data_IF_669322567211
#
_entry.id   IF_669322567211
#
_cell.length_a   1.000
_cell.length_b   1.000
_cell.length_c   1.000
_cell.angle_alpha   90.00
_cell.angle_beta   90.00
_cell.angle_gamma   90.00
#
_symmetry.space_group_name_H-M   'P 1'
#
loop_
_entity.id
_entity.type
_entity.pdbx_description
1 polymer ?
#
# COMPACT_ATOMS: atom_id res chain seq x y z
N UNK A 1 -5.48 44.21 3.82
CA UNK A 1 -6.00 42.91 2.58
C UNK A 1 -5.14 41.82 3.54
N UNK A 2 -5.96 41.13 3.93
CA UNK A 2 -5.71 39.70 4.54
C UNK A 2 -5.55 38.83 3.76
N UNK A 3 -3.88 37.96 3.44
CA UNK A 3 -3.54 36.74 2.94
C UNK A 3 -4.65 35.64 3.60
N UNK A 4 -5.86 35.04 2.89
CA UNK A 4 -6.18 33.94 3.54
C UNK A 4 -5.76 33.48 3.17
N UNK A 5 -4.59 32.29 4.13
CA UNK A 5 -4.05 31.33 4.01
C UNK A 5 -5.26 29.74 4.03
N UNK A 6 -5.68 29.89 1.99
CA UNK A 6 -5.89 28.74 1.64
C UNK A 6 -5.33 27.51 2.48
N UNK A 7 -5.93 26.73 3.51
CA UNK A 7 -4.91 25.43 4.09
C UNK A 7 -5.44 24.41 3.42
N UNK A 8 -4.76 24.07 2.21
CA UNK A 8 -5.02 22.85 1.44
C UNK A 8 -5.11 21.58 1.96
N UNK A 9 -6.51 21.54 1.56
CA UNK A 9 -7.64 20.44 2.86
C UNK A 9 -6.41 19.08 2.53
N UNK A 10 -6.54 18.15 3.87
CA UNK A 10 -5.63 16.74 3.76
C UNK A 10 -6.43 15.97 2.84
N UNK A 11 -5.37 15.22 2.19
CA UNK A 11 -5.91 13.87 1.38
C UNK A 11 -6.20 12.86 1.71
N UNK A 12 -6.82 12.05 1.06
CA UNK A 12 -7.38 10.38 1.26
C UNK A 12 -6.33 10.16 0.62
N UNK A 13 -6.12 8.90 1.03
CA UNK A 13 -5.22 7.83 0.72
C UNK A 13 -4.68 6.41 0.43
N UNK A 14 -5.10 5.71 -0.34
CA UNK A 14 -4.85 4.44 -0.80
C UNK A 14 -3.07 3.94 -0.55
N UNK A 15 -2.98 3.15 0.61
CA UNK A 15 -1.74 2.49 1.15
C UNK A 15 -1.52 1.46 0.20
N UNK A 16 -1.15 0.89 -0.64
CA UNK A 16 -0.44 -0.48 -1.31
C UNK A 16 0.09 -1.06 -1.11
N UNK A 17 0.03 -2.19 -0.81
CA UNK A 17 1.61 -3.29 -0.71
C UNK A 17 1.61 -3.65 -2.22
N UNK A 18 3.04 -3.62 -2.18
CA UNK A 18 3.66 -3.93 -3.96
C UNK A 18 3.35 -5.75 -4.25
N UNK A 19 4.00 -6.17 -3.69
CA UNK A 19 4.30 -7.77 -3.80
C UNK A 19 2.53 -8.49 -3.44
N UNK A 20 2.29 -9.30 -3.98
CA UNK A 20 1.08 -9.78 -3.73
C UNK A 20 -0.39 -9.22 -4.11
N UNK A 21 -0.06 -7.79 -3.94
CA UNK A 21 -1.19 -6.96 -4.23
C UNK A 21 -1.16 -5.78 -5.90
N UNK A 22 -0.56 -5.42 -6.13
CA UNK A 22 0.15 -4.69 -6.95
C UNK A 22 0.43 -6.06 -8.34
N UNK A 23 1.37 -6.79 -7.73
CA UNK A 23 2.47 -8.06 -8.90
C UNK A 23 2.23 -8.98 -8.03
N UNK A 24 2.56 -10.05 -8.85
CA UNK A 24 2.39 -11.50 -8.46
C UNK A 24 3.54 -11.38 -8.05
N UNK A 25 3.24 -12.24 -6.40
CA UNK A 25 5.03 -12.77 -5.93
C UNK A 25 5.59 -14.02 -6.46
N UNK A 26 6.39 -14.36 -6.20
CA UNK A 26 7.32 -15.85 -7.22
C UNK A 26 7.01 -16.29 -5.99
N UNK A 27 5.97 -17.96 -6.29
CA UNK A 27 6.08 -18.30 -5.10
C UNK A 27 7.48 -19.37 -5.46
N UNK A 28 7.57 -20.02 -4.30
CA UNK A 28 8.72 -21.09 -3.92
C UNK A 28 8.33 -21.74 -2.80
N UNK A 29 8.78 -22.71 -2.54
CA UNK A 29 8.29 -23.90 -1.25
C UNK A 29 6.72 -23.56 -0.57
N UNK A 30 5.90 -22.91 -1.60
CA UNK A 30 4.56 -22.08 -1.46
C UNK A 30 4.95 -20.74 -0.01
N UNK A 31 5.97 -20.03 -0.27
CA UNK A 31 5.81 -18.87 -0.08
C UNK A 31 6.09 -17.70 -0.90
N UNK A 32 5.63 -16.70 -0.75
CA UNK A 32 5.39 -15.68 -1.61
C UNK A 32 7.17 -15.04 -1.34
N UNK A 33 7.90 -14.67 -2.48
CA UNK A 33 8.75 -13.47 -2.84
C UNK A 33 8.72 -12.96 -3.12
N UNK A 34 9.34 -11.91 -3.43
CA UNK A 34 9.05 -10.74 -3.92
C UNK A 34 9.88 -11.21 -5.44
N UNK A 35 9.78 -10.26 -6.65
CA UNK A 35 10.11 -10.64 -7.94
C UNK A 35 11.79 -9.90 -7.54
N UNK A 36 12.56 -10.74 -8.83
CA UNK A 36 14.38 -10.39 -8.18
C UNK A 36 14.82 -9.59 -9.30
N UNK A 37 13.93 -9.35 -10.36
CA UNK A 37 14.31 -9.02 -11.46
C UNK A 37 13.10 -8.30 -12.46
N UNK A 38 13.30 -7.32 -13.17
CA UNK A 38 12.63 -6.83 -13.99
C UNK A 38 11.72 -7.81 -14.86
N UNK A 39 12.29 -8.77 -14.92
CA UNK A 39 11.66 -9.91 -16.01
C UNK A 39 10.44 -10.71 -15.14
N UNK A 40 10.58 -10.51 -14.18
CA UNK A 40 9.91 -11.54 -12.86
C UNK A 40 8.27 -10.75 -12.54
N UNK A 41 8.24 -9.81 -12.78
CA UNK A 41 7.24 -8.81 -12.70
C UNK A 41 6.01 -9.02 -13.86
N UNK A 42 5.17 -9.69 -13.46
CA UNK A 42 3.87 -9.31 -13.57
C UNK A 42 2.21 -9.00 -12.42
N UNK A 43 2.21 -7.71 -13.33
CA UNK A 43 0.77 -6.83 -12.86
C UNK A 43 -0.30 -7.57 -12.79
N UNK A 44 -1.19 -7.70 -11.76
CA UNK A 44 -2.10 -8.33 -11.67
C UNK A 44 -3.55 -7.70 -13.02
N UNK A 45 -4.12 -8.34 -13.26
CA UNK A 45 -4.94 -7.71 -14.37
C UNK A 45 -6.24 -6.72 -14.10
N UNK A 46 -6.43 -6.73 -12.81
CA UNK A 46 -7.62 -5.78 -12.29
C UNK A 46 -7.22 -4.73 -11.45
N UNK A 47 -5.62 -4.72 -11.42
CA UNK A 47 -5.05 -3.32 -11.02
C UNK A 47 -5.33 -1.78 -11.32
N UNK A 48 -5.08 -2.45 -12.99
CA UNK A 48 -4.57 -1.07 -13.48
C UNK A 48 -6.02 -0.21 -13.85
N UNK A 49 -7.29 -0.74 -13.76
CA UNK A 49 -8.57 -0.56 -13.76
C UNK A 49 -9.21 -0.26 -12.30
N UNK A 50 -8.82 -0.67 -11.13
CA UNK A 50 -9.35 -0.24 -9.78
C UNK A 50 -8.36 0.61 -9.52
N UNK A 51 -6.95 0.92 -9.37
CA UNK A 51 -6.15 2.16 -9.67
C UNK A 51 -6.74 3.69 -10.62
N UNK A 52 -7.14 3.35 -11.25
CA UNK A 52 -7.50 4.25 -12.20
C UNK A 52 -8.54 5.06 -11.19
N UNK A 53 -10.11 3.99 -11.17
CA UNK A 53 -11.38 3.93 -10.08
C UNK A 53 -11.33 5.21 -8.90
N UNK A 54 -10.08 4.45 -8.01
CA UNK A 54 -9.53 5.17 -7.29
C UNK A 54 -9.03 6.39 -7.06
N UNK A 55 -8.08 6.86 -8.19
CA UNK A 55 -7.55 7.79 -8.44
C UNK A 55 -8.84 8.89 -9.09
N UNK A 56 -9.31 8.36 -10.09
CA UNK A 56 -10.65 9.32 -10.30
C UNK A 56 -11.46 9.57 -9.21
N UNK A 57 -11.89 8.86 -8.00
CA UNK A 57 -12.28 8.99 -6.86
C UNK A 57 -11.88 10.40 -6.18
N UNK A 58 -10.57 10.70 -6.60
CA UNK A 58 -9.66 11.85 -5.65
C UNK A 58 -8.67 11.25 -4.84
N UNK A 59 -8.60 9.79 -4.39
CA UNK A 59 -7.24 9.20 -3.57
C UNK A 59 -6.13 9.23 -4.20
N UNK A 60 -4.95 9.80 -3.43
CA UNK A 60 -3.20 9.72 -3.59
C UNK A 60 -3.53 7.95 -3.65
N UNK A 61 -2.71 7.46 -4.25
CA UNK A 61 -1.79 6.11 -4.02
C UNK A 61 -0.60 5.84 -4.03
N UNK A 62 0.05 5.06 -2.76
CA UNK A 62 1.24 5.56 -2.12
C UNK A 62 1.39 3.88 -1.85
N UNK A 63 2.13 3.28 -2.92
CA UNK A 63 3.38 2.05 -2.49
C UNK A 63 4.08 2.06 -1.34
N UNK A 64 3.63 0.89 -0.37
CA UNK A 64 4.15 0.46 0.68
C UNK A 64 5.00 -0.63 0.73
N UNK A 65 6.34 -1.08 0.58
CA UNK A 65 6.66 -2.82 0.51
C UNK A 65 7.92 -3.06 2.03
N UNK A 66 7.95 -3.41 2.07
CA UNK A 66 9.07 -4.21 2.85
C UNK A 66 10.31 -5.17 1.88
N UNK A 67 11.36 -4.79 1.54
CA UNK A 67 11.93 -4.96 0.54
C UNK A 67 13.06 -5.66 1.23
N UNK A 68 13.56 -7.05 2.48
CA UNK A 68 14.15 -6.80 3.59
C UNK A 68 15.57 -7.56 2.92
N UNK A 69 15.72 -8.06 1.49
CA UNK A 69 16.37 -8.72 1.16
C UNK A 69 17.94 -7.89 0.63
N UNK A 70 17.23 -6.72 0.43
CA UNK A 70 18.39 -5.05 0.26
C UNK A 70 19.71 -5.60 1.48
N UNK A 71 18.65 -5.53 2.68
CA UNK A 71 19.74 -5.28 4.02
C UNK A 71 20.15 -6.78 4.60
N UNK A 72 19.71 -7.57 3.91
CA UNK A 72 20.09 -9.16 4.32
C UNK A 72 21.84 -9.31 2.98
N UNK A 73 22.00 -8.66 2.02
CA UNK A 73 22.43 -8.68 0.96
C UNK A 73 22.40 -9.60 -0.19
N UNK A 74 20.89 -10.07 -0.42
CA UNK A 74 20.49 -10.85 -1.35
C UNK A 74 20.23 -10.35 -2.73
N UNK A 75 19.80 -8.95 -2.44
CA UNK A 75 19.37 -8.05 -3.45
C UNK A 75 19.88 -6.64 -3.47
N UNK A 76 19.76 -6.05 -4.58
CA UNK A 76 20.40 -4.74 -4.53
C UNK A 76 19.40 -3.24 -4.45
N UNK A 77 19.40 -2.50 -4.11
CA UNK A 77 18.85 -1.54 -3.73
C UNK A 77 18.44 -0.25 -5.09
N UNK A 78 19.62 -0.96 -6.24
CA UNK A 78 19.37 -0.49 -7.54
C UNK A 78 18.20 -1.64 -8.40
N UNK A 79 18.37 -2.80 -8.14
CA UNK A 79 17.42 -3.58 -8.43
C UNK A 79 15.83 -3.30 -7.93
N UNK A 80 15.73 -3.70 -6.48
CA UNK A 80 14.21 -2.94 -6.66
C UNK A 80 13.63 -1.40 -6.88
N UNK A 81 14.45 -0.41 -7.05
CA UNK A 81 14.68 0.65 -7.43
C UNK A 81 14.07 0.46 -8.90
N UNK A 82 14.79 -0.19 -9.65
CA UNK A 82 14.43 -0.62 -11.45
C UNK A 82 12.83 -1.63 -11.73
N UNK A 83 12.79 -2.59 -10.53
CA UNK A 83 11.51 -2.67 -10.43
C UNK A 83 10.53 -1.86 -10.08
N UNK A 84 10.39 -0.84 -8.83
CA UNK A 84 9.65 0.14 -8.71
C UNK A 84 9.21 0.82 -10.04
N UNK A 85 10.51 1.22 -10.74
CA UNK A 85 10.08 1.82 -11.72
C UNK A 85 9.01 1.66 -12.92
N UNK A 86 9.06 0.27 -13.43
CA UNK A 86 8.95 -0.58 -14.12
C UNK A 86 7.13 -0.93 -13.77
N UNK A 87 7.44 -0.88 -12.57
CA UNK A 87 5.38 -0.93 -12.03
C UNK A 87 4.80 0.13 -11.96
N UNK A 88 5.91 1.45 -11.84
CA UNK A 88 5.35 3.09 -11.95
C UNK A 88 4.91 3.26 -13.06
N UNK A 89 5.93 2.75 -14.34
CA UNK A 89 5.62 3.11 -15.91
C UNK A 89 4.35 1.79 -15.75
N UNK A 90 3.92 0.54 -15.92
CA UNK A 90 2.74 -0.19 -15.74
C UNK A 90 1.84 0.40 -15.15
N UNK A 91 1.48 1.09 -14.35
CA UNK A 91 0.85 2.33 -13.38
C UNK A 91 0.90 3.04 -13.20
N UNK A 92 0.59 4.33 -13.89
CA UNK A 92 0.85 5.49 -14.03
C UNK A 92 0.46 6.42 -13.00
N UNK A 93 -0.72 5.83 -12.47
CA UNK A 93 -1.76 6.69 -11.66
C UNK A 93 -1.08 6.63 -10.18
N UNK A 94 0.02 5.73 -10.02
CA UNK A 94 0.85 5.84 -8.86
C UNK A 94 1.28 7.28 -8.40
N UNK A 95 1.10 7.66 -7.28
CA UNK A 95 1.66 9.03 -6.45
C UNK A 95 3.43 8.69 -6.09
N UNK A 96 3.42 8.00 -4.78
CA UNK A 96 4.70 7.56 -4.91
C UNK A 96 5.08 6.32 -4.12
N UNK A 97 6.15 5.87 -4.07
CA UNK A 97 6.72 4.61 -3.33
C UNK A 97 7.33 4.63 -1.97
N UNK A 98 7.05 3.73 -1.05
CA UNK A 98 7.76 4.18 0.14
C UNK A 98 8.21 1.96 0.56
N UNK A 99 9.69 3.03 0.82
CA UNK A 99 9.97 0.96 0.61
C UNK A 99 11.56 0.47 1.68
N UNK A 100 10.83 0.09 2.57
CA UNK A 100 12.06 -0.58 3.56
C UNK A 100 12.75 -1.59 3.31
N UNK A 101 14.25 -1.22 3.18
CA UNK A 101 15.46 -2.14 2.74
C UNK A 101 15.88 -2.60 3.93
N UNK A 102 15.73 -2.25 5.31
CA UNK A 102 16.29 -3.02 6.21
C UNK A 102 15.48 -4.59 6.61
N UNK A 103 16.57 -5.34 7.01
CA UNK A 103 16.47 -7.07 7.31
C UNK A 103 15.67 -7.08 7.99
N UNK A 104 15.40 -6.60 9.50
CA UNK A 104 14.44 -6.59 10.09
C UNK A 104 15.35 -6.90 11.32
N UNK A 105 14.70 -7.09 12.67
CA UNK A 105 15.47 -7.31 13.99
C UNK A 105 16.10 -8.42 14.19
N UNK A 106 15.55 -9.28 13.76
CA UNK A 106 16.39 -10.99 13.82
C UNK A 106 17.86 -10.78 13.51
N UNK A 107 18.32 -9.62 12.22
CA UNK A 107 19.06 -9.20 11.43
C UNK A 107 19.92 -8.55 12.33
N UNK A 108 19.45 -7.45 13.34
CA UNK A 108 20.40 -6.59 13.96
C UNK A 108 20.14 -5.22 13.31
N UNK A 109 19.22 -5.40 12.54
CA UNK A 109 18.39 -4.17 11.51
C UNK A 109 16.78 -3.27 12.05
N UNK A 110 17.13 -2.90 13.32
CA UNK A 110 15.33 -2.16 14.19
C UNK A 110 15.25 -1.12 13.00
N UNK A 111 14.09 -0.73 12.75
CA UNK A 111 13.74 0.23 12.05
C UNK A 111 12.41 0.79 12.48
N UNK A 112 11.69 1.55 12.17
CA UNK A 112 10.48 2.29 12.26
C UNK A 112 9.79 2.25 10.96
N UNK A 113 10.18 1.80 9.95
CA UNK A 113 10.13 2.17 8.32
C UNK A 113 8.90 0.78 8.02
N UNK A 114 9.68 -0.57 8.81
CA UNK A 114 9.33 -1.93 7.98
C UNK A 114 8.05 -2.35 8.63
N UNK A 115 7.31 -2.74 8.12
CA UNK A 115 5.92 -3.62 8.77
C UNK A 115 5.61 -4.64 9.29
N UNK A 116 5.29 -4.46 10.55
CA UNK A 116 3.58 -3.96 10.90
C UNK A 116 4.16 -2.87 11.60
N UNK A 117 5.54 -1.64 11.30
CA UNK A 117 5.77 -0.60 12.09
C UNK A 117 4.88 0.44 11.19
N UNK A 118 4.56 1.57 11.76
CA UNK A 118 3.45 2.47 10.58
C UNK A 118 4.45 3.47 10.02
N UNK A 119 5.50 3.66 10.24
CA UNK A 119 6.74 4.18 9.90
C UNK A 119 6.58 5.17 8.70
N UNK A 120 6.25 3.88 7.47
CA UNK A 120 6.40 4.54 5.73
C UNK A 120 4.79 4.92 6.02
N UNK A 121 3.98 4.93 6.26
CA UNK A 121 3.15 5.55 6.40
C UNK A 121 2.82 6.74 6.94
N UNK A 122 3.37 6.89 8.06
CA UNK A 122 3.46 8.13 8.60
C UNK A 122 4.55 9.27 7.96
N UNK A 123 5.65 8.70 7.57
CA UNK A 123 6.52 9.50 6.45
C UNK A 123 5.61 10.11 5.38
N UNK A 124 4.59 9.00 4.33
CA UNK A 124 3.96 9.80 3.55
C UNK A 124 3.20 10.67 3.46
N UNK A 125 2.58 10.59 4.68
CA UNK A 125 1.63 11.31 5.78
C UNK A 125 2.07 12.84 5.59
N UNK A 126 2.97 12.51 6.18
CA UNK A 126 3.67 14.00 6.50
C UNK A 126 4.22 14.75 5.29
N UNK A 127 4.76 13.99 3.96
CA UNK A 127 5.55 14.46 3.08
C UNK A 127 4.26 15.46 2.21
N UNK A 128 2.83 14.27 1.79
CA UNK A 128 1.59 14.57 0.95
C UNK A 128 0.96 15.21 1.71
N UNK A 129 0.22 15.58 2.99
CA UNK A 129 -0.89 15.87 3.64
C UNK A 129 -1.59 14.99 4.03
N UNK A 130 -1.38 13.92 4.06
CA UNK A 130 -2.23 12.63 4.07
C UNK A 130 -2.95 12.72 5.71
N UNK A 131 -4.69 12.29 5.27
CA UNK A 131 -4.98 12.29 6.53
C UNK A 131 -5.33 10.95 6.68
N UNK A 132 -4.75 10.10 7.95
CA UNK A 132 -4.60 8.53 7.91
C UNK A 132 -5.80 7.96 8.31
N UNK A 133 -6.75 9.11 9.13
CA UNK A 133 -7.84 8.48 9.62
C UNK A 133 -9.15 8.10 8.59
N UNK A 134 -8.86 8.65 7.46
CA UNK A 134 -10.08 8.93 5.94
C UNK A 134 -8.59 7.92 5.16
N UNK A 135 -7.85 7.31 5.50
CA UNK A 135 -6.95 6.67 4.39
C UNK A 135 -7.30 4.82 4.70
N UNK A 136 -6.89 4.24 3.74
CA UNK A 136 -6.57 3.07 3.73
C UNK A 136 -5.84 2.13 3.60
N UNK A 137 -5.41 0.84 3.83
CA UNK A 137 -4.28 0.00 3.52
C UNK A 137 -4.79 -1.14 2.99
N UNK A 138 -4.77 -1.54 2.10
CA UNK A 138 -4.62 -2.64 0.99
C UNK A 138 -3.62 -3.56 0.93
N UNK A 139 -3.61 -4.38 1.49
CA UNK A 139 -2.29 -5.35 1.74
C UNK A 139 -2.73 -7.11 1.33
N UNK A 140 -2.15 -7.83 1.27
CA UNK A 140 -1.96 -9.36 1.22
C UNK A 140 -1.28 -9.96 2.58
N UNK A 141 -1.07 -9.22 3.86
CA UNK A 141 -0.24 -9.91 4.57
C UNK A 141 -0.51 -9.49 5.84
N UNK A 142 -0.53 -10.55 7.40
CA UNK A 142 -1.01 -9.98 8.58
C UNK A 142 -0.42 -8.20 9.08
N UNK A 143 1.18 -8.06 8.28
CA UNK A 143 1.79 -7.08 8.58
C UNK A 143 1.48 -5.68 8.28
N UNK A 144 0.56 -6.01 6.76
CA UNK A 144 -0.33 -4.75 6.66
C UNK A 144 -0.99 -4.15 7.00
N UNK A 145 -1.82 -5.26 7.61
CA UNK A 145 -3.09 -4.94 8.77
C UNK A 145 -2.41 -4.50 10.11
N UNK A 146 -1.73 -4.78 10.65
CA UNK A 146 -0.97 -4.08 11.76
C UNK A 146 -0.54 -3.12 11.91
N UNK A 147 0.07 -2.89 10.56
CA UNK A 147 0.39 -1.34 10.02
C UNK A 147 -0.44 -0.62 9.85
N UNK A 148 -1.80 -0.92 9.12
CA UNK A 148 -3.04 0.18 9.13
C UNK A 148 -3.69 0.79 10.09
N UNK A 149 -3.44 -0.59 11.52
CA UNK A 149 -3.88 -0.48 12.93
C UNK A 149 -3.06 0.62 12.97
N UNK A 150 -1.87 -0.10 13.78
CA UNK A 150 -0.68 1.14 14.25
C UNK A 150 -0.71 2.33 13.45
N UNK A 151 -1.27 3.04 11.97
CA UNK A 151 -1.42 3.91 11.46
C UNK A 151 -2.68 4.64 11.80
N UNK A 152 -3.59 3.97 12.42
CA UNK A 152 -5.34 4.35 12.71
C UNK A 152 -5.81 4.64 11.09
N UNK A 153 -5.42 3.52 10.51
CA UNK A 153 -5.74 3.42 9.08
C UNK A 153 -7.23 2.38 8.65
N UNK A 154 -7.83 2.57 7.95
CA UNK A 154 -8.79 1.24 7.20
C UNK A 154 -7.90 -0.05 6.61
N UNK A 155 -8.01 -1.27 7.31
CA UNK A 155 -7.40 -2.39 6.66
C UNK A 155 -8.19 -2.78 5.81
N UNK A 156 -7.64 -3.41 4.58
CA UNK A 156 -8.86 -4.43 3.57
C UNK A 156 -7.51 -5.62 3.46
N UNK A 157 -7.89 -6.82 3.54
CA UNK A 157 -6.80 -7.91 3.45
C UNK A 157 -7.02 -8.83 2.28
N UNK A 158 -6.44 -8.64 1.04
CA UNK A 158 -6.49 -9.57 -0.41
C UNK A 158 -6.14 -10.92 0.42
N UNK A 159 -6.93 -11.57 0.62
CA UNK A 159 -6.38 -13.52 1.02
C UNK A 159 -6.07 -13.65 -0.14
N UNK A 160 -4.46 -13.82 -0.36
CA UNK A 160 -3.90 -15.11 -1.14
C UNK A 160 -3.72 -16.54 -0.74
N UNK A 161 -4.49 -17.00 0.34
CA UNK A 161 -4.40 -18.39 1.13
C UNK A 161 -2.70 -19.02 1.69
N UNK A 162 -2.09 -17.45 2.05
CA UNK A 162 -0.98 -17.69 2.96
C UNK A 162 -1.23 -18.28 3.77
N UNK A 163 -0.45 -19.36 4.06
CA UNK A 163 -0.35 -19.84 6.01
C UNK A 163 0.15 -19.25 6.67
N UNK A 164 -0.49 -18.00 7.12
CA UNK A 164 0.02 -16.73 7.97
C UNK A 164 -1.27 -16.51 9.38
N UNK A 165 -0.99 -16.25 10.38
CA UNK A 165 -1.68 -16.17 11.16
C UNK A 165 -2.13 -14.42 11.25
N UNK A 166 -3.29 -14.05 11.14
CA UNK A 166 -3.22 -12.79 11.70
C UNK A 166 -3.86 -12.24 13.26
N UNK A 167 -2.65 -11.14 13.51
CA UNK A 167 -2.60 -10.97 14.62
C UNK A 167 -3.56 -10.18 15.16
N UNK A 168 -3.81 -8.70 14.08
CA UNK A 168 -5.29 -8.01 14.36
C UNK A 168 -6.20 -8.30 13.22
N UNK A 169 -7.40 -8.06 13.31
CA UNK A 169 -8.63 -8.43 12.43
C UNK A 169 -8.29 -7.03 11.16
N UNK A 170 -8.15 -7.63 9.79
CA UNK A 170 -8.93 -6.40 8.94
C UNK A 170 -9.98 -6.14 9.10
N UNK A 171 -10.37 -4.84 8.57
CA UNK A 171 -12.00 -4.48 8.56
C UNK A 171 -12.77 -4.99 7.44
N UNK A 172 -12.14 -5.62 6.61
CA UNK A 172 -12.83 -6.75 5.30
C UNK A 172 -11.62 -7.33 4.98
N UNK A 173 -11.91 -8.73 4.34
CA UNK A 173 -11.35 -9.80 3.22
C UNK A 173 -11.92 -9.76 2.16
N UNK A 174 -11.13 -9.89 1.22
CA UNK A 174 -11.51 -10.20 -0.25
C UNK A 174 -10.26 -10.83 -1.00
N UNK A 175 -10.74 -11.48 -2.29
CA UNK A 175 -10.23 -11.91 -2.87
C UNK A 175 -9.18 -11.75 -4.09
N UNK A 176 -9.51 -10.49 -4.65
CA UNK A 176 -9.15 -9.49 -5.93
C UNK A 176 -9.32 -8.44 -5.46
N UNK A 177 -7.98 -7.41 -6.16
CA UNK A 177 -7.77 -6.28 -6.00
C UNK A 177 -9.18 -5.52 -6.40
N UNK A 178 -10.17 -5.95 -7.79
CA UNK A 178 -11.07 -4.90 -7.79
C UNK A 178 -12.39 -5.60 -6.60
N UNK A 179 -12.28 -6.40 -5.94
CA UNK A 179 -13.21 -6.88 -4.80
C UNK A 179 -12.76 -5.35 -3.93
N UNK A 180 -11.33 -5.38 -3.52
CA UNK A 180 -10.60 -4.31 -2.19
C UNK A 180 -11.28 -3.15 -2.93
N UNK A 181 -11.18 -2.53 -3.63
CA UNK A 181 -11.62 -1.43 -4.32
C UNK A 181 -13.35 -1.06 -4.32
N UNK A 182 -14.04 -2.10 -4.66
CA UNK A 182 -15.62 -2.34 -3.92
C UNK A 182 -15.66 -1.54 -2.26
N UNK A 183 -15.00 -2.74 -1.91
CA UNK A 183 -14.66 -3.19 -0.20
C UNK A 183 -14.49 -1.85 0.22
N UNK A 184 -14.02 -0.91 -0.17
CA UNK A 184 -13.21 0.29 0.13
C UNK A 184 -14.55 1.00 -0.27
N UNK A 185 -14.77 1.60 -1.79
CA UNK A 185 -15.71 2.46 -1.32
C UNK A 185 -17.23 2.18 -0.58
N UNK A 186 -17.05 0.80 -0.40
CA UNK A 186 -18.52 0.57 0.69
C UNK A 186 -18.24 1.01 2.26
N UNK A 187 -16.92 1.18 2.45
CA UNK A 187 -16.37 1.36 3.58
C UNK A 187 -16.35 3.23 3.64
N UNK A 188 -16.13 3.48 3.17
CA UNK A 188 -16.00 5.02 2.82
C UNK A 188 -17.33 5.71 2.90
N UNK A 189 -18.27 4.90 2.36
CA UNK A 189 -19.65 5.71 2.19
C UNK A 189 -20.00 5.45 3.74
N UNK A 190 -20.29 4.74 4.53
CA UNK A 190 -20.36 4.40 5.61
C UNK A 190 -20.03 5.31 6.66
N UNK A 191 -18.85 5.76 6.22
CA UNK A 191 -17.78 6.54 7.13
C UNK A 191 -17.92 8.14 7.13
N UNK A 192 -19.05 8.70 6.01
CA UNK A 192 -19.07 10.34 5.61
C UNK A 192 -17.75 10.84 4.83
N UNK A 193 -16.77 9.68 4.78
CA UNK A 193 -15.04 10.31 3.74
C UNK A 193 -15.72 10.65 2.26
N UNK A 194 -16.63 10.35 1.82
CA UNK A 194 -16.76 10.92 0.06
C UNK A 194 -17.79 11.79 0.25
N UNK A 195 -17.10 13.03 -0.11
CA UNK A 195 -18.11 14.05 -0.46
C UNK A 195 -19.39 13.93 -1.34
N UNK A 196 -20.47 13.85 -1.28
CA UNK A 196 -21.61 13.56 -2.10
C UNK A 196 -21.29 14.40 -3.09
N UNK A 197 -21.41 13.94 -4.82
CA UNK A 197 -21.55 14.68 -6.03
C UNK A 197 -22.37 15.98 -5.75
N UNK A 198 -21.53 17.03 -6.03
CA UNK A 198 -22.64 18.25 -6.22
C UNK A 198 -23.02 18.05 -7.03
N UNK A 199 -24.76 18.29 -6.84
CA UNK A 199 -25.51 18.40 -7.79
C UNK A 199 -25.34 19.63 -8.62
N UNK A 200 -25.46 19.45 -10.07
CA UNK A 200 -25.34 20.33 -10.89
C UNK A 200 -26.76 21.01 -11.38
#
# INVERSE_FOLDING_TARGET
MGKRDLAESEKNCVFLDRDGVLNKPVIRERRPYPPARVEDVEIYEDVLSGCAHLKSAGFLLVVVSNQPDVGRGLQTRAAVDQINRTIATAIPMLDRFETCFHAGEKYGQSCLCRKPKPGMLFHAAKLMRINLSRSFVIGDRWRDIGCAKAAGCRAILIDRGYSETLVEPPDVIVRSFAAAVEALFTLAKSSSLLKSPAKV
#
